data_IF_436744545802
#
_entry.id   IF_436744545802
#
_cell.length_a   1.000
_cell.length_b   1.000
_cell.length_c   1.000
_cell.angle_alpha   90.00
_cell.angle_beta   90.00
_cell.angle_gamma   90.00
#
_symmetry.space_group_name_H-M   'P 1'
#
loop_
_entity.id
_entity.type
_entity.pdbx_description
1 polymer ?
#
# COMPACT_ATOMS: atom_id res chain seq x y z
N UNK A 1 -11.26 -37.67 11.17
CA UNK A 1 -11.42 -36.71 12.12
C UNK A 1 -10.95 -35.24 11.04
N UNK A 2 -11.60 -34.74 10.03
CA UNK A 2 -10.42 -33.68 9.66
C UNK A 2 -10.39 -32.75 10.62
N UNK A 3 -9.08 -32.01 10.73
CA UNK A 3 -8.63 -31.27 11.75
C UNK A 3 -9.22 -29.91 11.61
N UNK A 4 -9.46 -28.94 12.58
CA UNK A 4 -10.46 -27.49 11.89
C UNK A 4 -9.27 -26.99 10.90
N UNK A 5 -10.12 -26.79 9.51
CA UNK A 5 -9.91 -26.15 8.74
C UNK A 5 -9.32 -24.81 8.86
N UNK A 6 -8.65 -24.27 7.64
CA UNK A 6 -7.46 -23.00 8.80
C UNK A 6 -8.58 -21.78 9.10
N UNK A 7 -8.58 -21.53 9.33
CA UNK A 7 -9.86 -20.46 10.58
C UNK A 7 -9.05 -19.04 9.81
N UNK A 8 -10.58 -18.37 8.90
CA UNK A 8 -9.93 -17.35 8.35
C UNK A 8 -11.04 -16.19 9.52
N UNK A 9 -10.84 -15.84 10.09
CA UNK A 9 -10.98 -15.24 11.58
C UNK A 9 -12.14 -13.96 10.97
N UNK A 10 -11.02 -12.87 9.73
CA UNK A 10 -12.23 -11.44 9.44
C UNK A 10 -12.64 -12.14 7.94
N UNK A 11 -12.88 -13.14 7.87
CA UNK A 11 -13.58 -13.23 6.58
C UNK A 11 -15.03 -14.08 7.25
N UNK A 12 -15.04 -14.23 8.30
CA UNK A 12 -16.11 -14.98 9.22
C UNK A 12 -16.95 -13.75 9.85
N UNK A 13 -15.97 -12.54 10.27
CA UNK A 13 -16.18 -11.21 10.83
C UNK A 13 -17.67 -10.09 9.57
N UNK A 14 -16.59 -10.69 8.49
CA UNK A 14 -17.28 -9.92 7.91
C UNK A 14 -17.99 -10.70 7.54
N UNK A 15 -18.64 -11.70 7.03
CA UNK A 15 -19.90 -12.85 6.52
C UNK A 15 -20.48 -12.20 7.46
N UNK A 16 -20.42 -12.63 8.73
CA UNK A 16 -21.53 -12.25 10.00
C UNK A 16 -21.69 -10.71 10.32
N UNK A 17 -21.13 -9.43 9.55
CA UNK A 17 -21.41 -8.26 9.16
C UNK A 17 -21.12 -7.86 10.77
N UNK A 18 -20.12 -8.32 10.94
CA UNK A 18 -19.85 -7.94 12.47
C UNK A 18 -18.47 -6.93 12.45
N UNK A 19 -19.04 -5.74 11.95
CA UNK A 19 -17.59 -4.35 11.45
C UNK A 19 -17.25 -3.73 12.89
N UNK A 20 -17.77 -3.70 13.69
CA UNK A 20 -17.13 -3.33 14.55
C UNK A 20 -16.01 -4.19 15.60
N UNK A 21 -16.47 -5.93 15.30
CA UNK A 21 -15.42 -6.39 15.70
C UNK A 21 -13.97 -7.14 14.68
N UNK A 22 -14.79 -6.68 13.63
CA UNK A 22 -13.76 -6.61 12.11
C UNK A 22 -12.57 -5.30 13.08
N UNK A 23 -13.31 -4.62 13.32
CA UNK A 23 -12.14 -3.32 13.46
C UNK A 23 -11.72 -3.78 14.97
N UNK A 24 -11.98 -4.26 15.44
CA UNK A 24 -10.81 -4.78 16.93
C UNK A 24 -9.66 -5.53 16.66
N UNK A 25 -10.20 -6.67 15.60
CA UNK A 25 -9.73 -7.86 14.83
C UNK A 25 -8.22 -6.67 14.30
N UNK A 26 -8.67 -5.67 13.79
CA UNK A 26 -7.82 -5.43 12.40
C UNK A 26 -6.51 -4.21 13.55
N UNK A 27 -7.22 -3.74 14.91
CA UNK A 27 -6.29 -3.15 15.80
C UNK A 27 -5.30 -3.94 16.22
N UNK A 28 -5.85 -5.32 16.75
CA UNK A 28 -4.63 -5.94 17.46
C UNK A 28 -3.67 -6.64 16.41
N UNK A 29 -4.23 -6.09 15.49
CA UNK A 29 -2.64 -6.33 14.05
C UNK A 29 -2.00 -7.78 13.97
N UNK A 30 -2.59 -8.79 15.20
CA UNK A 30 -2.73 -9.90 14.92
C UNK A 30 -2.69 -11.12 13.46
N UNK A 31 -3.88 -10.60 12.66
CA UNK A 31 -4.14 -10.96 11.74
C UNK A 31 -4.10 -10.37 10.34
N UNK A 32 -4.05 -11.37 9.19
CA UNK A 32 -3.55 -11.10 8.37
C UNK A 32 -4.38 -10.37 7.47
N UNK A 33 -4.73 -8.93 6.69
CA UNK A 33 -5.93 -8.32 6.08
C UNK A 33 -5.91 -8.98 4.30
N UNK A 34 -4.91 -9.37 4.53
CA UNK A 34 -4.74 -10.01 2.78
C UNK A 34 -5.01 -11.50 2.83
N UNK A 35 -5.13 -11.94 3.72
CA UNK A 35 -5.61 -13.68 4.14
C UNK A 35 -6.85 -13.56 3.16
N UNK A 36 -6.24 -14.87 1.84
CA UNK A 36 -7.31 -15.56 0.96
C UNK A 36 -8.46 -16.91 2.21
N UNK A 37 -9.59 -16.35 1.35
CA UNK A 37 -10.38 -17.84 2.11
C UNK A 37 -9.85 -18.91 0.80
N UNK A 38 -11.01 -19.94 1.40
CA UNK A 38 -10.69 -21.50 0.28
C UNK A 38 -10.70 -21.02 -1.15
N UNK A 39 -12.07 -19.90 -1.28
CA UNK A 39 -11.95 -19.57 -2.59
C UNK A 39 -11.26 -18.67 -2.80
N UNK A 40 -9.92 -18.45 -2.46
CA UNK A 40 -9.30 -17.19 -2.62
C UNK A 40 -9.82 -15.98 -2.94
N UNK A 41 -10.87 -15.28 -1.91
CA UNK A 41 -11.25 -13.92 -1.57
C UNK A 41 -10.31 -13.51 -0.86
N UNK A 42 -9.80 -12.02 -1.02
CA UNK A 42 -9.69 -11.44 0.51
C UNK A 42 -10.78 -11.12 1.10
N UNK A 43 -10.75 -10.56 2.05
CA UNK A 43 -11.77 -10.44 3.15
C UNK A 43 -12.39 -9.08 2.57
N UNK A 44 -11.75 -8.15 2.18
CA UNK A 44 -12.26 -7.13 1.05
C UNK A 44 -13.20 -7.41 -0.15
N UNK A 45 -12.80 -8.42 -1.01
CA UNK A 45 -13.71 -8.98 -2.12
C UNK A 45 -14.78 -9.67 -1.23
N UNK A 46 -14.78 -10.08 -0.16
CA UNK A 46 -15.57 -10.79 0.57
C UNK A 46 -17.28 -9.67 1.00
N UNK A 47 -16.39 -8.95 1.55
CA UNK A 47 -17.67 -7.37 2.09
C UNK A 47 -18.05 -6.68 0.89
N UNK A 48 -16.93 -6.52 -0.14
CA UNK A 48 -18.03 -6.40 -1.52
C UNK A 48 -19.03 -6.82 -2.06
N UNK A 49 -18.46 -8.38 -2.03
CA UNK A 49 -19.34 -9.59 -2.36
C UNK A 49 -20.82 -9.69 -1.86
N UNK A 50 -20.77 -8.95 -0.35
CA UNK A 50 -21.64 -8.73 0.25
C UNK A 50 -22.28 -7.47 0.71
N UNK A 51 -21.95 -6.97 -0.14
CA UNK A 51 -22.68 -5.48 0.00
C UNK A 51 -22.49 -4.74 1.08
N UNK A 52 -21.57 -5.22 2.24
CA UNK A 52 -21.26 -4.83 3.76
C UNK A 52 -20.61 -3.45 3.33
N UNK A 53 -20.97 -2.61 3.33
CA UNK A 53 -20.67 -1.16 2.91
C UNK A 53 -19.44 -0.82 4.35
N UNK A 54 -19.96 -1.16 5.64
CA UNK A 54 -19.29 -0.51 6.66
C UNK A 54 -17.87 -1.53 6.91
N UNK A 55 -18.27 -2.61 6.62
CA UNK A 55 -17.23 -4.05 7.01
C UNK A 55 -15.86 -3.38 5.49
N UNK A 56 -16.56 -3.10 4.40
CA UNK A 56 -15.65 -2.33 3.27
C UNK A 56 -14.77 -1.11 4.03
N UNK A 57 -15.72 -0.04 4.69
CA UNK A 57 -14.94 1.24 5.28
C UNK A 57 -14.21 0.72 6.40
N UNK A 58 -13.94 -0.63 7.04
CA UNK A 58 -13.07 -0.46 8.02
C UNK A 58 -11.77 -1.28 7.55
N UNK A 59 -12.42 -2.20 6.57
CA UNK A 59 -10.70 -3.15 5.53
C UNK A 59 -10.25 -1.52 4.92
N UNK A 60 -10.30 -0.61 4.36
CA UNK A 60 -10.51 0.37 3.67
C UNK A 60 -9.35 1.32 4.62
N UNK A 61 -10.03 1.46 5.70
CA UNK A 61 -9.40 2.41 7.07
C UNK A 61 -7.74 1.63 6.83
N UNK A 62 -7.52 0.66 7.00
CA UNK A 62 -6.29 -0.49 7.07
C UNK A 62 -5.71 -0.46 6.30
N UNK A 63 -5.66 -0.01 5.24
CA UNK A 63 -4.69 -0.44 3.93
C UNK A 63 -4.95 -1.04 3.39
N UNK A 64 -6.10 -2.28 3.23
CA UNK A 64 -6.61 -3.05 2.43
C UNK A 64 -6.45 -2.85 0.53
N UNK A 65 -5.78 -3.71 0.25
CA UNK A 65 -5.21 -3.30 -1.21
C UNK A 65 -6.00 -3.83 -2.18
N UNK A 66 -7.28 -2.51 -2.69
CA UNK A 66 -8.01 -2.22 -3.91
C UNK A 66 -7.70 -2.77 -5.24
N UNK A 67 -6.54 -3.08 -5.23
CA UNK A 67 -5.73 -3.59 -6.77
C UNK A 67 -5.71 -5.28 -6.70
N UNK A 68 -5.89 -5.95 -5.88
CA UNK A 68 -6.03 -7.23 -5.91
C UNK A 68 -7.01 -7.47 -6.76
N UNK A 69 -6.38 -9.17 -7.37
CA UNK A 69 -7.41 -9.28 -8.45
C UNK A 69 -8.24 -10.66 -8.18
N UNK A 70 -9.53 -10.93 -8.01
CA UNK A 70 -10.03 -12.27 -7.55
C UNK A 70 -9.60 -12.92 -7.89
N UNK A 71 -9.94 -14.43 -7.69
CA UNK A 71 -9.80 -15.79 -8.37
C UNK A 71 -10.31 -15.94 -9.70
N UNK A 72 -11.25 -14.77 -10.23
CA UNK A 72 -12.17 -15.16 -11.49
C UNK A 72 -11.01 -13.92 -12.09
N UNK A 73 -10.27 -13.15 -11.70
CA UNK A 73 -9.42 -12.57 -12.69
C UNK A 73 -10.28 -10.74 -12.56
N UNK A 74 -11.17 -10.91 -11.63
CA UNK A 74 -11.73 -9.57 -11.70
C UNK A 74 -11.04 -8.56 -10.48
N UNK A 75 -11.05 -7.61 -10.70
CA UNK A 75 -10.93 -6.28 -10.25
C UNK A 75 -11.75 -5.76 -8.54
N UNK A 76 -11.28 -6.00 -7.50
CA UNK A 76 -12.32 -5.53 -6.72
C UNK A 76 -13.40 -4.36 -6.77
N UNK A 77 -12.85 -3.51 -7.80
CA UNK A 77 -13.81 -2.23 -8.42
C UNK A 77 -14.81 -2.77 -9.27
N UNK A 78 -14.75 -4.11 -10.17
CA UNK A 78 -15.58 -4.30 -11.23
C UNK A 78 -16.61 -4.98 -9.83
N UNK A 79 -16.45 -5.96 -9.14
CA UNK A 79 -17.21 -6.40 -8.02
C UNK A 79 -18.40 -5.45 -7.68
N UNK A 80 -17.61 -4.61 -6.92
CA UNK A 80 -17.85 -3.17 -6.52
C UNK A 80 -19.73 -2.23 -7.45
N UNK A 81 -19.01 -2.77 -8.70
CA UNK A 81 -19.93 -2.20 -9.81
C UNK A 81 -21.10 -3.09 -10.19
N UNK A 82 -20.84 -4.13 -10.05
CA UNK A 82 -22.04 -5.28 -10.32
C UNK A 82 -23.07 -5.21 -9.37
N UNK A 83 -22.46 -4.94 -7.81
CA UNK A 83 -23.91 -4.78 -6.78
C UNK A 83 -24.57 -3.66 -6.53
N UNK A 84 -24.37 -3.29 -7.85
CA UNK A 84 -25.02 -1.87 -8.30
C UNK A 84 -25.24 -0.82 -7.04
N UNK A 85 -24.55 -0.69 -6.11
CA UNK A 85 -24.40 0.34 -4.88
C UNK A 85 -23.66 1.68 -5.24
N UNK A 86 -24.12 2.88 -5.47
CA UNK A 86 -23.20 3.83 -5.86
C UNK A 86 -22.11 4.40 -4.73
N UNK A 87 -22.45 4.39 -3.71
CA UNK A 87 -22.24 4.33 -2.35
C UNK A 87 -20.64 3.59 -2.71
N UNK A 88 -21.37 2.40 -2.78
CA UNK A 88 -19.61 1.45 -2.53
C UNK A 88 -18.46 1.56 -3.27
N UNK A 89 -19.23 1.83 -5.28
CA UNK A 89 -18.26 2.27 -6.14
C UNK A 89 -17.37 3.52 -5.65
N UNK A 90 -17.94 4.60 -5.33
CA UNK A 90 -17.47 5.68 -4.97
C UNK A 90 -16.43 5.64 -3.98
N UNK A 91 -16.61 4.62 -2.70
CA UNK A 91 -15.89 4.30 -1.43
C UNK A 91 -14.47 3.33 -2.57
N UNK A 92 -14.74 2.70 -2.95
CA UNK A 92 -13.50 1.86 -3.58
C UNK A 92 -13.04 2.62 -4.90
N UNK A 93 -13.65 3.42 -5.82
CA UNK A 93 -12.41 4.19 -6.48
C UNK A 93 -11.92 5.55 -5.55
N UNK A 94 -12.28 6.15 -4.81
CA UNK A 94 -11.47 6.95 -4.41
C UNK A 94 -10.46 6.03 -2.98
N UNK A 95 -10.56 5.33 -2.52
CA UNK A 95 -9.20 4.50 -1.70
C UNK A 95 -8.42 4.35 -3.00
N UNK A 96 -8.92 3.88 -4.30
CA UNK A 96 -7.58 3.44 -5.18
C UNK A 96 -7.03 4.41 -5.86
N UNK A 97 -7.48 5.62 -5.82
CA UNK A 97 -6.85 6.45 -6.65
C UNK A 97 -6.01 7.00 -5.18
N UNK A 98 -6.03 7.18 -4.36
CA UNK A 98 -5.65 7.24 -2.96
C UNK A 98 -4.30 6.41 -2.64
N UNK A 99 -4.61 5.04 -2.78
CA UNK A 99 -3.49 4.35 -3.29
C UNK A 99 -2.50 4.44 -4.12
N UNK A 100 -2.54 4.65 -5.29
CA UNK A 100 -1.82 5.11 -6.35
C UNK A 100 -1.21 6.27 -6.64
N UNK A 101 -1.81 7.29 -5.57
CA UNK A 101 -1.21 8.72 -5.61
C UNK A 101 0.28 8.77 -4.43
N UNK A 102 -0.49 7.54 -3.54
CA UNK A 102 0.50 7.00 -2.49
C UNK A 102 1.94 6.60 -2.97
N UNK A 103 1.57 5.40 -3.29
CA UNK A 103 2.50 4.43 -4.35
C UNK A 103 3.55 5.58 -5.55
N UNK A 104 2.76 6.21 -6.00
CA UNK A 104 3.22 7.47 -7.02
C UNK A 104 4.51 8.56 -6.20
N UNK A 105 4.02 8.93 -5.41
CA UNK A 105 4.81 9.68 -4.39
C UNK A 105 5.85 9.19 -3.26
N UNK A 106 5.56 7.76 -3.05
CA UNK A 106 6.62 6.60 -2.65
C UNK A 106 8.15 6.77 -3.15
N UNK A 107 7.91 7.14 -4.59
CA UNK A 107 9.66 7.42 -5.04
C UNK A 107 10.20 8.39 -4.72
N UNK A 108 9.43 9.83 -4.54
CA UNK A 108 9.96 11.08 -4.74
C UNK A 108 11.03 11.33 -3.04
N UNK A 109 10.55 10.49 -1.94
CA UNK A 109 11.74 10.82 -1.38
C UNK A 109 13.24 9.77 -1.25
N UNK A 110 12.94 8.71 -1.95
CA UNK A 110 14.37 8.83 -2.07
C UNK A 110 15.00 9.18 -3.14
N UNK A 111 14.08 10.09 -4.15
CA UNK A 111 14.90 11.52 -5.26
C UNK A 111 15.04 11.97 -4.00
N UNK A 112 14.81 13.02 -2.99
CA UNK A 112 14.70 13.30 -2.45
C UNK A 112 15.81 13.50 -1.94
N UNK A 113 16.05 12.55 -1.04
CA UNK A 113 16.86 11.56 -0.55
C UNK A 113 18.40 12.01 -1.39
N UNK A 114 18.81 11.47 -2.34
CA UNK A 114 19.53 11.11 -3.27
C UNK A 114 20.02 12.66 -3.51
N UNK A 115 19.19 13.37 -4.09
CA UNK A 115 19.52 15.06 -3.86
C UNK A 115 20.13 15.97 -2.82
N UNK A 116 19.66 15.20 -1.81
CA UNK A 116 20.49 15.50 -0.27
C UNK A 116 21.51 15.12 -0.15
N UNK A 117 22.09 13.95 -0.60
CA UNK A 117 23.39 13.27 -0.91
C UNK A 117 24.20 13.37 -1.75
N UNK A 118 23.60 14.54 -2.56
CA UNK A 118 24.65 15.31 -3.57
C UNK A 118 25.50 16.13 -3.08
N UNK A 119 27.09 16.09 -3.13
CA UNK A 119 28.43 16.38 -2.59
C UNK A 119 28.70 18.10 -3.26
N UNK A 120 27.55 18.30 -4.19
CA UNK A 120 27.69 19.41 -4.95
C UNK A 120 26.45 20.80 -4.86
N UNK A 121 25.58 20.28 -3.65
CA UNK A 121 24.71 21.06 -3.46
C UNK A 121 25.30 22.66 -2.65
N UNK A 122 25.28 23.45 -3.14
CA UNK A 122 25.98 24.91 -2.85
C UNK A 122 25.41 24.99 -1.35
N UNK A 123 24.02 25.08 -1.16
CA UNK A 123 23.00 25.40 -0.03
C UNK A 123 23.50 24.28 1.61
N UNK A 124 24.36 23.21 0.88
CA UNK A 124 24.40 22.18 2.14
C UNK A 124 26.03 22.06 2.48
N UNK A 125 27.10 22.65 2.24
CA UNK A 125 28.02 23.15 1.98
C UNK A 125 28.69 23.89 3.99
N UNK A 126 28.23 24.08 5.21
CA UNK A 126 28.12 23.95 5.85
C UNK A 126 28.44 22.86 6.94
N UNK A 127 27.46 21.89 6.86
CA UNK A 127 27.75 20.25 7.72
C UNK A 127 28.82 19.61 8.03
N UNK A 128 30.27 20.46 8.00
CA UNK A 128 31.07 19.77 8.92
C UNK A 128 31.51 18.67 7.69
N UNK A 129 32.22 18.48 6.89
CA UNK A 129 33.30 17.43 6.52
C UNK A 129 34.36 17.56 7.44
N UNK A 130 34.36 16.25 9.03
CA UNK A 130 35.02 16.30 9.43
C UNK A 130 36.66 15.12 8.98
N UNK A 131 36.83 15.30 7.94
CA UNK A 131 37.63 14.52 7.07
C UNK A 131 38.72 15.55 6.52
N UNK A 132 38.30 17.35 6.55
CA UNK A 132 39.09 17.84 5.76
C UNK A 132 39.69 18.61 6.55
N UNK A 133 40.86 18.56 7.89
CA UNK A 133 41.58 19.21 8.40
C UNK A 133 42.70 19.32 7.67
N UNK A 134 42.68 19.82 6.23
CA UNK A 134 44.69 20.34 6.25
C UNK A 134 43.85 20.87 4.58
N UNK A 135 44.44 22.29 4.69
CA UNK A 135 44.48 23.05 3.11
C UNK A 135 45.19 22.44 2.04
N UNK A 136 44.37 22.56 0.86
CA UNK A 136 44.84 22.67 -0.54
C UNK A 136 45.53 21.36 -0.67
N UNK A 137 44.41 20.59 -1.56
CA UNK A 137 45.29 20.00 -2.95
C UNK A 137 43.97 19.12 -4.15
N UNK A 138 43.41 19.84 -4.73
CA UNK A 138 42.90 18.81 -6.10
C UNK A 138 42.27 17.65 -5.55
N UNK A 139 41.30 17.30 -5.52
CA UNK A 139 40.14 15.93 -6.41
C UNK A 139 40.37 15.94 -7.34
N UNK A 140 41.26 15.26 -8.44
CA UNK A 140 40.94 15.38 -9.41
C UNK A 140 39.85 13.87 -9.95
N UNK A 141 39.03 14.45 -10.07
CA UNK A 141 38.00 13.26 -10.61
C UNK A 141 37.37 13.66 -11.98
N UNK A 142 38.48 13.33 -12.92
CA UNK A 142 37.98 12.73 -14.44
C UNK A 142 36.93 12.74 -14.88
N UNK A 143 36.17 13.30 -15.52
CA UNK A 143 35.06 13.56 -16.60
C UNK A 143 34.84 12.45 -16.98
N UNK A 144 33.30 11.89 -17.36
CA UNK A 144 32.87 10.80 -18.19
C UNK A 144 31.92 9.93 -17.18
N UNK A 145 30.30 9.23 -17.11
CA UNK A 145 29.75 9.82 -18.27
C UNK A 145 27.89 9.91 -18.35
N UNK A 146 27.24 11.37 -18.59
CA UNK A 146 26.26 11.50 -18.91
C UNK A 146 26.29 10.46 -20.11
N UNK A 147 26.08 9.18 -20.11
CA UNK A 147 25.78 8.75 -21.21
C UNK A 147 24.40 8.26 -21.63
N UNK A 148 23.84 8.78 -22.75
CA UNK A 148 22.36 8.97 -23.26
C UNK A 148 22.64 7.59 -23.42
N UNK A 149 20.96 6.66 -23.26
CA UNK A 149 20.22 5.72 -23.87
C UNK A 149 18.93 6.35 -24.38
N UNK A 150 19.35 6.01 -25.74
CA UNK A 150 18.06 5.50 -26.43
C UNK A 150 17.22 4.52 -26.19
#
# INVERSE_FOLDING_TARGET
MAGPGPTFPLHRLVWANRHRELEAALHSRQHDIEQEDPRGRTPLELAVSLGNLESVRVLLRHNANVGKESCQGWAVLQEAVSTGDPEMVQLVLQYRDYQRATQRLAGIPELLNKLRQCPWCPRCARATCTVCGSGVRACAWTLVSWASST
#
